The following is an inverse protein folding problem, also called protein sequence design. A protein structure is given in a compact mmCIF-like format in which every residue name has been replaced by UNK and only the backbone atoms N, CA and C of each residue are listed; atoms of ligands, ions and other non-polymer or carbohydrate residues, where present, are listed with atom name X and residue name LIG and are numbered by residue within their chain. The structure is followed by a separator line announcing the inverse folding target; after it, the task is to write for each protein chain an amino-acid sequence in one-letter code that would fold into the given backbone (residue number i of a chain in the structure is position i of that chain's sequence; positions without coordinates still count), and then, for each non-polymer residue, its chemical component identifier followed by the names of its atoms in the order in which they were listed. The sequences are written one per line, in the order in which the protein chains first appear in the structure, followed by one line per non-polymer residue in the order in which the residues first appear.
data_IF_166083541844
#
_entry.id   IF_166083541844
#
_cell.length_a   1.000
_cell.length_b   1.000
_cell.length_c   1.000
_cell.angle_alpha   90.00
_cell.angle_beta   90.00
_cell.angle_gamma   90.00
#
_symmetry.space_group_name_H-M   'P 1'
#
loop_
_entity.id
_entity.type
_entity.pdbx_description
1 polymer ?
#
# COMPACT_ATOMS: atom_id res chain seq x y z
N UNK A 1 -23.98 -15.11 -65.74
CA UNK A 1 -22.71 -14.97 -64.95
C UNK A 1 -22.24 -13.74 -64.07
N UNK A 2 -22.81 -13.55 -62.54
CA UNK A 2 -22.40 -12.52 -61.95
C UNK A 2 -22.82 -12.35 -60.09
N UNK A 3 -22.42 -13.19 -59.78
CA UNK A 3 -22.78 -13.33 -58.22
C UNK A 3 -21.74 -13.94 -57.39
N UNK A 4 -20.55 -13.82 -57.60
CA UNK A 4 -19.71 -14.27 -56.36
C UNK A 4 -18.47 -13.27 -56.17
N UNK A 5 -18.89 -11.90 -56.32
CA UNK A 5 -17.63 -11.03 -55.40
C UNK A 5 -17.87 -10.10 -54.06
N UNK A 6 -18.98 -10.51 -53.27
CA UNK A 6 -19.49 -9.93 -52.03
C UNK A 6 -19.35 -10.76 -50.88
N UNK A 7 -18.56 -11.52 -50.58
CA UNK A 7 -18.34 -12.74 -49.32
C UNK A 7 -16.87 -12.33 -48.89
N UNK A 8 -16.20 -11.81 -49.67
CA UNK A 8 -14.60 -11.84 -49.49
C UNK A 8 -13.99 -10.59 -48.14
N UNK A 9 -14.47 -9.80 -48.49
CA UNK A 9 -14.28 -8.16 -47.39
C UNK A 9 -14.67 -8.42 -46.08
N UNK A 10 -15.58 -9.16 -45.44
CA UNK A 10 -15.44 -9.13 -44.05
C UNK A 10 -14.41 -10.57 -43.52
N UNK A 11 -13.88 -11.52 -44.13
CA UNK A 11 -12.81 -11.78 -43.80
C UNK A 11 -11.55 -11.71 -43.92
N UNK A 12 -10.99 -10.81 -44.82
CA UNK A 12 -9.71 -9.85 -44.91
C UNK A 12 -9.23 -9.01 -43.72
N UNK A 13 -10.86 -8.17 -43.14
CA UNK A 13 -10.54 -7.66 -41.88
C UNK A 13 -10.79 -8.35 -40.46
N UNK A 14 -11.28 -9.61 -40.24
CA UNK A 14 -11.30 -10.23 -39.42
C UNK A 14 -9.38 -10.65 -39.37
N UNK A 15 -9.12 -11.11 -40.43
CA UNK A 15 -7.48 -11.81 -40.27
C UNK A 15 -6.46 -10.43 -39.91
N UNK A 16 -6.78 -9.14 -40.76
CA UNK A 16 -5.97 -8.04 -40.81
C UNK A 16 -6.04 -7.99 -39.27
N UNK A 17 -7.09 -8.01 -38.18
CA UNK A 17 -7.63 -7.71 -36.61
C UNK A 17 -6.52 -9.04 -36.00
N UNK A 18 -6.65 -9.79 -36.62
CA UNK A 18 -5.80 -11.36 -35.71
C UNK A 18 -4.35 -11.04 -35.45
N UNK A 19 -3.91 -10.24 -37.00
CA UNK A 19 -2.46 -10.35 -37.34
C UNK A 19 -2.17 -9.31 -36.87
N UNK A 20 -2.76 -8.01 -36.70
CA UNK A 20 -2.46 -7.24 -35.63
C UNK A 20 -1.90 -7.81 -34.03
N UNK A 21 -3.36 -8.19 -33.65
CA UNK A 21 -2.83 -8.69 -32.10
C UNK A 21 -2.15 -9.62 -31.65
N UNK A 22 -1.92 -10.21 -32.69
CA UNK A 22 -0.98 -11.39 -32.66
C UNK A 22 0.81 -10.81 -32.73
N UNK A 23 0.98 -9.56 -33.69
CA UNK A 23 2.30 -8.85 -33.20
C UNK A 23 2.09 -8.28 -32.02
N UNK A 24 1.54 -7.79 -31.47
CA UNK A 24 1.10 -7.05 -30.39
C UNK A 24 2.08 -7.92 -28.60
N UNK A 25 1.93 -9.23 -28.67
CA UNK A 25 2.13 -10.47 -28.03
C UNK A 25 4.11 -10.76 -28.07
N UNK A 26 5.32 -10.20 -28.76
CA UNK A 26 6.42 -10.40 -28.82
C UNK A 26 7.07 -9.84 -28.07
N UNK A 27 6.64 -9.01 -27.74
CA UNK A 27 7.79 -7.74 -26.40
C UNK A 27 8.21 -7.90 -25.52
N UNK A 28 8.12 -9.12 -24.36
CA UNK A 28 8.85 -9.12 -23.00
C UNK A 28 9.99 -9.91 -23.59
N UNK A 29 11.27 -10.03 -23.80
CA UNK A 29 12.57 -10.82 -23.57
C UNK A 29 13.39 -9.99 -22.91
N UNK A 30 13.82 -10.39 -21.96
CA UNK A 30 15.19 -9.67 -21.79
C UNK A 30 16.05 -8.59 -21.94
N UNK A 31 16.27 -7.68 -20.58
CA UNK A 31 17.22 -7.19 -20.37
C UNK A 31 17.74 -7.40 -18.80
N UNK A 32 18.25 -8.29 -18.77
CA UNK A 32 19.26 -8.80 -17.40
C UNK A 32 20.77 -8.28 -17.88
N UNK A 33 21.19 -7.24 -17.63
CA UNK A 33 22.44 -6.44 -18.19
C UNK A 33 22.62 -5.36 -16.91
N UNK A 34 24.15 -6.08 -16.04
CA UNK A 34 24.60 -5.48 -15.96
C UNK A 34 25.16 -4.06 -15.34
N UNK A 35 24.47 -3.15 -14.22
CA UNK A 35 24.37 -2.33 -13.94
C UNK A 35 25.73 -2.07 -12.86
N UNK A 36 27.20 -1.71 -13.54
CA UNK A 36 28.26 -1.63 -12.26
C UNK A 36 27.60 0.13 -11.99
N UNK A 37 28.41 0.26 -10.55
CA UNK A 37 28.34 1.01 -9.73
C UNK A 37 29.51 2.17 -10.16
N UNK A 38 29.02 3.68 -10.75
CA UNK A 38 29.85 4.73 -10.20
C UNK A 38 30.07 4.98 -9.03
N UNK A 39 31.44 4.91 -8.19
CA UNK A 39 31.76 5.23 -7.34
C UNK A 39 31.93 7.06 -7.42
N UNK A 40 30.76 7.40 -6.93
CA UNK A 40 30.95 9.08 -7.18
C UNK A 40 31.39 9.41 -5.99
N UNK A 41 32.88 10.00 -5.61
CA UNK A 41 33.35 10.92 -4.37
C UNK A 41 32.71 12.10 -4.60
N UNK A 42 32.06 12.64 -3.30
CA UNK A 42 32.05 14.41 -3.16
C UNK A 42 32.06 14.71 -2.14
N UNK A 43 33.23 14.74 -1.47
CA UNK A 43 33.96 15.50 -0.64
C UNK A 43 33.03 16.99 -0.88
N UNK A 44 32.99 18.03 0.45
CA UNK A 44 32.76 19.41 0.39
C UNK A 44 30.96 19.90 0.20
N UNK A 45 30.51 19.64 1.15
CA UNK A 45 29.78 20.87 1.57
C UNK A 45 29.78 20.64 3.21
N UNK A 46 30.98 21.48 3.53
CA UNK A 46 31.04 22.59 5.15
C UNK A 46 30.26 23.97 4.58
N UNK A 47 29.79 24.31 5.69
CA UNK A 47 29.21 25.59 6.12
C UNK A 47 28.44 26.46 5.69
N UNK A 48 27.21 26.84 6.43
CA UNK A 48 26.62 27.61 6.81
C UNK A 48 25.50 27.51 7.26
N UNK A 49 25.41 27.36 9.00
CA UNK A 49 24.08 27.29 9.57
C UNK A 49 23.87 28.45 10.43
N UNK A 50 23.70 29.35 9.66
CA UNK A 50 22.62 30.72 10.26
C UNK A 50 22.32 30.79 11.44
N UNK A 51 22.12 31.29 12.76
CA UNK A 51 21.55 31.84 13.74
C UNK A 51 20.71 33.06 13.68
N UNK A 52 19.72 32.18 13.70
CA UNK A 52 18.29 33.27 14.01
C UNK A 52 17.92 32.62 15.04
N UNK A 53 17.96 32.96 16.26
CA UNK A 53 17.10 33.14 17.65
C UNK A 53 16.29 33.76 17.13
N UNK A 54 15.25 33.69 16.92
CA UNK A 54 14.14 34.32 17.37
C UNK A 54 13.70 34.47 18.33
N UNK A 55 13.27 36.13 19.25
CA UNK A 55 12.90 36.06 20.49
C UNK A 55 11.35 35.89 20.28
N UNK A 56 11.37 34.87 21.35
CA UNK A 56 10.06 34.32 21.59
C UNK A 56 9.40 35.77 22.58
N UNK A 57 8.80 36.37 22.16
CA UNK A 57 8.05 37.38 23.48
C UNK A 57 6.96 36.28 24.18
N UNK A 58 6.95 36.67 25.07
CA UNK A 58 6.06 35.80 26.94
C UNK A 58 4.84 36.71 26.46
N UNK A 59 3.75 35.74 25.61
CA UNK A 59 2.55 35.95 26.03
C UNK A 59 1.90 35.09 26.96
N UNK A 60 1.26 35.66 28.39
CA UNK A 60 0.90 35.48 29.34
C UNK A 60 -0.23 33.71 28.99
N UNK A 61 0.15 32.69 29.79
CA UNK A 61 -1.07 31.83 29.46
C UNK A 61 -2.81 32.43 30.22
N UNK A 62 -3.58 32.38 29.10
CA UNK A 62 -4.97 32.57 29.65
C UNK A 62 -5.41 31.39 30.68
N UNK A 63 -5.38 31.21 31.74
CA UNK A 63 -5.66 30.04 32.43
C UNK A 63 -7.11 30.11 32.90
N UNK A 64 -8.55 29.95 31.87
CA UNK A 64 -9.79 29.27 32.34
C UNK A 64 -9.98 28.92 30.47
N UNK A 65 -9.82 27.43 30.88
CA UNK A 65 -9.86 26.38 30.13
C UNK A 65 -10.00 25.26 29.79
N UNK A 66 -9.85 24.64 31.08
CA UNK A 66 -8.96 23.33 31.51
C UNK A 66 -10.38 22.13 32.07
N UNK A 67 -11.52 22.17 31.94
CA UNK A 67 -12.60 21.85 32.63
C UNK A 67 -13.84 20.64 31.34
N UNK A 68 -13.36 21.40 30.67
CA UNK A 68 -14.45 20.93 29.19
C UNK A 68 -13.39 19.60 28.25
N UNK A 69 -12.10 20.04 28.30
CA UNK A 69 -11.19 18.84 27.64
C UNK A 69 -11.24 17.49 28.03
N UNK A 70 -11.19 17.62 29.42
CA UNK A 70 -11.53 16.47 29.60
C UNK A 70 -12.56 15.40 29.64
N UNK A 71 -13.91 15.85 29.33
CA UNK A 71 -15.20 15.12 29.17
C UNK A 71 -14.66 14.52 28.21
N UNK A 72 -14.20 15.29 26.68
CA UNK A 72 -14.70 14.89 25.45
C UNK A 72 -13.37 13.94 25.40
N UNK A 73 -12.01 14.06 26.19
CA UNK A 73 -11.04 12.87 25.89
C UNK A 73 -11.82 11.77 26.20
N UNK A 74 -12.08 11.56 27.61
CA UNK A 74 -12.82 10.34 28.08
C UNK A 74 -13.70 9.95 27.17
N UNK A 75 -14.52 10.35 26.52
CA UNK A 75 -15.68 9.78 25.53
C UNK A 75 -15.25 8.96 24.16
N UNK A 76 -13.85 9.85 23.45
CA UNK A 76 -12.93 9.53 22.65
C UNK A 76 -12.88 8.36 22.61
N UNK A 77 -11.98 8.11 23.81
CA UNK A 77 -11.30 7.19 24.19
C UNK A 77 -12.25 6.01 24.73
N UNK A 78 -13.55 5.99 25.03
CA UNK A 78 -14.46 4.79 25.39
C UNK A 78 -15.07 4.28 24.12
N UNK A 79 -15.23 5.28 23.12
CA UNK A 79 -15.75 5.35 21.34
C UNK A 79 -14.79 4.36 20.84
N UNK A 80 -13.40 4.63 21.08
CA UNK A 80 -12.62 3.96 20.28
C UNK A 80 -11.87 2.38 20.54
N UNK A 81 -11.76 2.20 22.11
CA UNK A 81 -12.26 0.77 22.75
C UNK A 81 -13.43 -0.16 22.55
N UNK A 82 -14.66 0.59 22.54
CA UNK A 82 -15.78 -0.25 21.86
C UNK A 82 -15.56 -0.63 20.24
N UNK A 83 -14.93 0.47 19.11
CA UNK A 83 -14.30 -0.36 17.90
C UNK A 83 -13.39 -1.22 18.16
N UNK A 84 -12.68 -0.87 18.87
CA UNK A 84 -11.28 -1.98 19.26
C UNK A 84 -12.33 -3.32 19.24
N UNK A 85 -12.79 -3.57 20.19
CA UNK A 85 -13.25 -4.51 20.73
C UNK A 85 -14.09 -4.89 19.58
N UNK A 86 -14.77 -4.13 18.63
CA UNK A 86 -16.22 -4.96 17.84
C UNK A 86 -15.00 -5.16 16.64
N UNK A 87 -14.28 -4.73 16.07
CA UNK A 87 -13.26 -5.68 15.28
C UNK A 87 -12.68 -6.23 15.59
N UNK A 88 -11.84 -6.75 16.91
CA UNK A 88 -11.71 -8.14 17.17
C UNK A 88 -12.29 -8.98 17.28
N UNK A 89 -13.59 -8.99 17.63
CA UNK A 89 -15.20 -9.97 17.53
C UNK A 89 -15.03 -9.94 16.03
N UNK A 90 -14.48 -9.31 15.15
CA UNK A 90 -14.99 -9.54 13.60
C UNK A 90 -14.10 -10.48 13.19
N UNK A 91 -12.93 -10.02 13.18
CA UNK A 91 -11.51 -10.63 13.09
C UNK A 91 -11.34 -11.99 14.15
N UNK A 92 -11.88 -12.25 14.83
CA UNK A 92 -11.95 -13.64 15.85
C UNK A 92 -13.00 -14.34 14.80
N UNK A 93 -14.33 -14.20 14.55
CA UNK A 93 -14.84 -14.68 13.63
C UNK A 93 -14.77 -15.53 12.22
N UNK A 94 -13.30 -15.13 12.04
CA UNK A 94 -12.69 -14.99 10.45
C UNK A 94 -13.56 -14.80 9.44
N UNK A 95 -14.94 -14.08 9.28
CA UNK A 95 -15.72 -13.59 8.88
C UNK A 95 -15.02 -11.81 7.60
N UNK A 96 -14.22 -12.25 6.66
CA UNK A 96 -13.51 -11.12 6.13
C UNK A 96 -14.82 -9.94 5.56
N UNK A 97 -15.96 -10.75 5.23
CA UNK A 97 -16.78 -10.03 4.42
C UNK A 97 -18.41 -9.50 5.73
N UNK A 98 -17.64 -9.55 7.10
CA UNK A 98 -18.78 -8.83 7.65
C UNK A 98 -19.43 -7.69 7.34
N UNK A 99 -20.54 -7.16 7.42
CA UNK A 99 -21.08 -5.98 6.91
C UNK A 99 -20.92 -5.10 7.72
N UNK A 100 -20.65 -5.16 9.49
CA UNK A 100 -20.14 -3.94 10.32
C UNK A 100 -19.09 -3.61 9.64
N UNK A 101 -17.87 -4.05 8.87
CA UNK A 101 -16.87 -3.46 8.66
C UNK A 101 -16.82 -2.05 7.99
N UNK A 102 -18.64 -2.51 6.56
CA UNK A 102 -18.45 -1.15 5.78
C UNK A 102 -19.35 -0.25 6.77
N UNK A 103 -20.12 -0.50 7.68
CA UNK A 103 -21.03 0.42 8.43
C UNK A 103 -20.28 1.16 9.42
N UNK A 104 -19.78 0.19 10.47
CA UNK A 104 -18.81 0.71 11.61
C UNK A 104 -17.72 1.42 11.44
N UNK A 105 -16.98 0.95 10.25
CA UNK A 105 -15.83 1.19 10.55
C UNK A 105 -15.89 2.16 9.66
N UNK A 106 -16.51 3.25 8.74
CA UNK A 106 -16.76 4.29 7.73
C UNK A 106 -16.08 5.26 7.89
N UNK A 107 -15.38 6.15 7.67
CA UNK A 107 -15.10 7.68 7.56
C UNK A 107 -14.02 7.75 9.08
N UNK A 108 -12.98 7.00 9.50
CA UNK A 108 -12.38 6.71 10.60
C UNK A 108 -11.79 7.94 10.85
N UNK A 109 -11.56 8.18 12.31
CA UNK A 109 -11.06 9.79 12.42
C UNK A 109 -9.07 9.21 12.45
N UNK A 110 -8.47 10.27 12.58
CA UNK A 110 -7.45 10.10 12.80
C UNK A 110 -6.93 9.46 14.28
N UNK A 111 -7.70 9.41 15.33
CA UNK A 111 -7.40 8.52 16.42
C UNK A 111 -7.25 7.11 16.55
N UNK A 112 -8.71 7.13 15.67
CA UNK A 112 -8.94 5.68 15.29
C UNK A 112 -7.93 4.90 14.36
N UNK A 113 -7.55 5.83 13.53
CA UNK A 113 -6.15 5.04 12.48
C UNK A 113 -5.42 5.04 12.86
N UNK A 114 -5.21 5.74 13.83
CA UNK A 114 -3.85 5.64 14.89
C UNK A 114 -3.89 4.11 15.90
N UNK A 115 -4.95 4.11 16.54
CA UNK A 115 -5.59 2.96 17.11
C UNK A 115 -5.19 1.45 16.88
N UNK A 116 -5.75 1.86 15.50
CA UNK A 116 -6.09 0.42 14.39
C UNK A 116 -4.45 0.05 14.08
N UNK A 117 -3.92 1.32 13.87
CA UNK A 117 -1.93 1.48 13.39
C UNK A 117 -1.70 0.45 14.65
N UNK A 118 -1.57 1.05 15.54
CA UNK A 118 -0.96 0.66 17.32
C UNK A 118 -1.57 -0.70 17.31
N UNK A 119 -2.66 -1.11 17.01
CA UNK A 119 -3.76 -2.61 17.12
C UNK A 119 -2.46 -3.54 15.94
N UNK A 120 -2.19 -3.16 15.13
CA UNK A 120 -1.77 -3.92 13.66
C UNK A 120 -0.12 -4.92 14.53
N UNK A 121 0.20 -3.30 14.58
CA UNK A 121 1.98 -3.50 15.65
C UNK A 121 2.00 -4.69 16.89
N UNK A 122 1.12 -4.53 17.33
CA UNK A 122 1.07 -5.71 18.74
C UNK A 122 0.33 -7.03 17.64
N UNK A 123 0.50 -7.28 16.77
CA UNK A 123 0.24 -8.48 16.33
C UNK A 123 1.66 -9.34 15.76
N UNK A 124 1.66 -10.80 16.09
CA UNK A 124 2.98 -11.25 15.31
C UNK A 124 2.76 -11.21 14.31
N UNK A 125 3.83 -11.55 13.60
CA UNK A 125 4.29 -11.09 11.76
C UNK A 125 3.44 -12.52 11.50
N UNK A 126 3.21 -13.75 12.20
CA UNK A 126 2.73 -14.86 11.43
C UNK A 126 1.29 -14.69 11.50
N UNK A 127 1.02 -13.91 12.37
CA UNK A 127 -0.59 -13.91 12.24
C UNK A 127 -1.06 -12.54 11.89
N UNK A 128 -0.16 -11.67 11.09
CA UNK A 128 -0.64 -10.14 10.49
C UNK A 128 -0.71 -10.61 9.00
N UNK A 129 -0.73 -11.99 7.97
CA UNK A 129 -1.29 -12.13 7.02
C UNK A 129 -2.64 -12.31 6.93
N UNK A 130 -3.35 -13.17 8.46
CA UNK A 130 -5.19 -12.93 8.55
C UNK A 130 -5.62 -11.42 9.10
N UNK A 131 -4.86 -10.22 8.86
CA UNK A 131 -4.78 -9.12 9.18
C UNK A 131 -4.91 -8.22 8.14
N UNK A 132 -5.26 -8.23 6.54
CA UNK A 132 -5.34 -7.60 5.92
C UNK A 132 -6.65 -6.43 6.16
N UNK A 133 -7.28 -6.77 7.17
CA UNK A 133 -8.64 -6.31 7.18
C UNK A 133 -8.19 -4.88 7.50
N UNK A 134 -7.39 -4.70 8.41
CA UNK A 134 -6.87 -3.60 9.64
C UNK A 134 -6.36 -2.08 8.47
N UNK A 135 -5.37 -3.39 7.55
CA UNK A 135 -4.39 -2.66 6.32
C UNK A 135 -5.92 -1.65 4.96
N UNK A 136 -6.66 -2.49 5.10
CA UNK A 136 -7.62 -2.27 4.37
C UNK A 136 -8.51 -1.06 5.18
N UNK A 137 -8.71 -0.89 6.27
CA UNK A 137 -9.70 0.11 6.96
C UNK A 137 -8.82 1.36 6.88
N UNK A 138 -7.42 1.46 7.42
CA UNK A 138 -6.81 2.53 7.21
C UNK A 138 -6.79 3.00 5.76
N UNK A 139 -6.19 2.13 4.89
CA UNK A 139 -5.96 2.30 3.40
C UNK A 139 -7.23 3.06 2.69
N UNK A 140 -8.58 2.70 3.28
CA UNK A 140 -9.69 2.84 2.49
C UNK A 140 -9.51 4.58 2.56
N UNK A 141 -9.42 5.32 3.29
CA UNK A 141 -9.81 6.69 3.28
C UNK A 141 -8.39 7.48 3.52
N UNK A 142 -7.50 7.19 2.29
CA UNK A 142 -6.34 7.79 2.92
C UNK A 142 -6.38 9.24 2.97
N UNK A 143 -5.69 9.85 3.69
CA UNK A 143 -6.48 11.60 4.05
C UNK A 143 -4.93 12.24 4.76
N UNK A 144 -4.15 11.51 5.17
CA UNK A 144 -3.00 11.90 6.31
C UNK A 144 -1.51 11.55 5.54
N UNK A 145 -0.68 11.75 5.75
CA UNK A 145 1.19 11.34 5.86
C UNK A 145 1.06 10.29 6.82
N UNK A 146 0.36 10.41 7.88
CA UNK A 146 0.40 8.81 8.54
C UNK A 146 0.17 7.50 8.21
N UNK A 147 -0.66 8.26 7.65
CA UNK A 147 -1.68 6.62 6.82
C UNK A 147 -0.69 6.07 5.59
N UNK A 148 0.28 7.16 4.95
CA UNK A 148 1.02 6.48 3.95
C UNK A 148 2.60 6.07 4.90
N UNK A 149 2.51 6.02 6.06
CA UNK A 149 3.77 5.71 6.31
C UNK A 149 3.18 4.30 6.85
N UNK A 150 2.44 4.27 7.45
CA UNK A 150 1.59 2.92 7.71
C UNK A 150 1.58 1.95 6.53
N UNK A 151 1.33 2.37 5.03
CA UNK A 151 1.35 1.65 4.49
C UNK A 151 2.61 1.34 3.65
N UNK A 152 3.58 2.50 3.96
CA UNK A 152 4.89 2.01 3.48
C UNK A 152 5.58 1.04 4.60
N UNK A 153 5.14 0.85 5.94
CA UNK A 153 5.61 0.19 6.56
C UNK A 153 5.16 -1.46 6.86
N UNK A 154 3.89 -1.73 6.02
CA UNK A 154 3.47 -2.77 5.29
C UNK A 154 4.38 -3.41 4.70
N UNK A 155 4.49 -2.32 3.49
CA UNK A 155 5.36 -2.61 2.47
C UNK A 155 6.78 -3.19 2.55
N UNK A 156 7.44 -2.78 3.37
CA UNK A 156 8.48 -3.46 4.29
C UNK A 156 8.64 -4.60 5.12
N UNK A 157 7.42 -5.06 5.19
CA UNK A 157 7.76 -6.44 6.20
C UNK A 157 8.27 -7.46 4.97
N UNK A 158 9.15 -8.50 5.63
CA UNK A 158 9.84 -9.14 5.21
C UNK A 158 9.26 -10.54 5.14
N UNK A 159 8.80 -11.12 3.60
CA UNK A 159 7.99 -12.11 3.61
C UNK A 159 8.02 -13.65 4.57
N UNK A 160 7.03 -13.39 4.83
CA UNK A 160 6.42 -14.99 6.08
C UNK A 160 6.32 -16.20 5.23
N UNK A 161 7.53 -16.65 5.33
CA UNK A 161 7.46 -17.99 4.47
C UNK A 161 7.05 -19.79 5.01
N UNK A 162 6.66 -19.31 6.15
CA UNK A 162 5.65 -20.38 6.92
C UNK A 162 4.79 -19.74 7.68
N UNK A 163 3.54 -20.80 8.19
CA UNK A 163 2.11 -20.26 8.63
C UNK A 163 2.71 -20.24 10.00
N UNK A 164 3.76 -20.83 10.78
CA UNK A 164 3.86 -20.73 12.23
C UNK A 164 5.12 -20.33 12.70
N UNK A 165 6.14 -19.58 12.04
CA UNK A 165 7.42 -19.11 12.18
C UNK A 165 7.79 -18.05 10.72
N UNK A 166 7.68 -17.38 10.98
CA UNK A 166 8.12 -15.85 10.32
C UNK A 166 9.70 -16.02 9.87
N UNK A 167 10.35 -16.47 10.92
CA UNK A 167 12.03 -16.84 11.13
C UNK A 167 12.60 -17.80 9.96
N UNK A 168 11.72 -19.14 10.05
CA UNK A 168 12.29 -20.02 8.71
C UNK A 168 12.33 -19.67 7.46
N UNK A 169 13.82 -19.45 7.37
CA UNK A 169 14.25 -19.03 6.05
C UNK A 169 14.40 -20.72 5.18
N UNK A 170 12.97 -20.55 4.46
CA UNK A 170 12.61 -21.79 3.73
C UNK A 170 12.70 -22.80 3.55
N UNK A 171 11.63 -23.66 3.70
CA UNK A 171 12.32 -25.06 3.75
C UNK A 171 12.68 -25.89 2.51
N UNK A 172 13.60 -26.46 3.46
CA UNK A 172 14.82 -27.16 2.44
C UNK A 172 14.24 -27.92 0.94
N UNK A 173 14.85 -27.03 -0.13
CA UNK A 173 14.54 -27.18 -1.20
C UNK A 173 14.38 -28.73 -1.82
N UNK A 174 14.51 -29.37 -1.07
CA UNK A 174 14.42 -31.34 -1.44
C UNK A 174 13.08 -31.04 -1.75
N UNK A 175 11.81 -30.64 -1.64
CA UNK A 175 10.42 -31.27 -1.56
C UNK A 175 10.04 -30.36 -2.26
N UNK A 176 10.18 -30.75 -3.92
CA UNK A 176 9.64 -30.26 -5.11
C UNK A 176 8.24 -30.28 -5.04
N UNK A 177 7.38 -30.58 -4.13
CA UNK A 177 5.66 -30.23 -4.10
C UNK A 177 5.53 -29.28 -3.17
N UNK A 178 6.94 -28.42 -2.23
CA UNK A 178 6.27 -27.79 -1.92
C UNK A 178 5.78 -26.38 -2.61
N UNK A 179 4.62 -25.73 -3.43
CA UNK A 179 4.66 -24.60 -4.24
C UNK A 179 5.53 -23.74 -4.42
N UNK A 180 5.85 -22.86 -5.58
CA UNK A 180 6.59 -21.52 -5.79
C UNK A 180 6.79 -20.99 -4.42
N UNK A 181 7.27 -20.07 -4.37
CA UNK A 181 7.73 -19.08 -3.43
C UNK A 181 6.60 -18.34 -3.88
N UNK A 182 6.55 -18.16 -5.01
CA UNK A 182 4.93 -17.23 -5.46
C UNK A 182 3.37 -17.79 -4.61
N UNK A 183 3.47 -19.22 -4.37
CA UNK A 183 1.94 -19.76 -3.62
C UNK A 183 2.04 -19.73 -2.36
N UNK A 184 3.27 -19.56 -1.62
CA UNK A 184 3.16 -19.08 0.01
C UNK A 184 2.62 -18.23 0.45
N UNK A 185 1.28 -17.65 -0.07
CA UNK A 185 0.26 -17.29 0.92
C UNK A 185 0.12 -16.32 1.91
N UNK A 186 1.65 -15.17 1.62
CA UNK A 186 1.70 -14.35 3.24
C UNK A 186 1.95 -13.05 2.67
N UNK A 187 1.64 -12.73 1.70
CA UNK A 187 1.71 -11.21 1.05
C UNK A 187 0.30 -9.84 1.12
N UNK A 188 -0.80 -10.74 1.66
CA UNK A 188 -2.17 -10.64 1.27
C UNK A 188 -2.02 -8.78 2.03
N UNK A 189 -1.67 -8.44 3.19
CA UNK A 189 -1.37 -6.77 3.62
C UNK A 189 -0.82 -6.24 2.72
N UNK A 190 0.32 -6.65 1.66
CA UNK A 190 0.75 -5.63 0.94
C UNK A 190 0.42 -5.33 -0.32
N UNK A 191 -0.43 -6.93 -0.64
CA UNK A 191 -1.71 -6.42 -1.58
C UNK A 191 -2.44 -5.73 -1.68
N UNK A 192 -2.94 -5.59 -0.48
CA UNK A 192 -4.16 -4.62 0.12
C UNK A 192 -3.55 -3.19 -0.34
N UNK A 193 -2.29 -3.35 0.03
CA UNK A 193 -1.50 -1.39 0.53
C UNK A 193 -1.78 -0.88 -1.11
N UNK A 194 -1.30 -2.03 -1.73
CA UNK A 194 -0.88 -1.32 -3.49
C UNK A 194 -2.21 -1.02 -4.75
N UNK A 195 -3.47 -2.25 -4.05
CA UNK A 195 -4.57 -2.43 -4.41
C UNK A 195 -4.91 -0.52 -4.22
N UNK A 196 -5.03 -0.67 -2.82
CA UNK A 196 -5.85 0.69 -2.07
C UNK A 196 -5.24 1.74 -2.79
N UNK A 197 -4.29 2.14 -2.77
CA UNK A 197 -2.87 3.17 -3.32
C UNK A 197 -3.19 3.22 -5.04
N UNK A 198 -3.58 2.53 -5.72
CA UNK A 198 -4.13 2.52 -6.87
C UNK A 198 -5.76 2.89 -7.33
N UNK A 199 -6.03 2.70 -6.28
CA UNK A 199 -7.49 3.24 -6.74
C UNK A 199 -7.81 4.04 -6.06
N UNK A 200 -6.93 4.56 -4.85
CA UNK A 200 -6.72 6.32 -4.33
C UNK A 200 -6.49 6.89 -5.59
N UNK A 201 -5.09 6.40 -6.51
CA UNK A 201 -4.49 7.40 -7.43
C UNK A 201 -5.64 7.38 -8.33
N UNK A 202 -5.85 6.41 -9.36
CA UNK A 202 -7.04 6.30 -9.62
C UNK A 202 -8.81 7.56 -9.58
N UNK A 203 -8.91 7.74 -8.32
CA UNK A 203 -10.09 8.10 -7.59
C UNK A 203 -10.14 9.80 -7.72
N UNK A 204 -11.57 10.52 -7.99
CA UNK A 204 -11.62 11.40 -8.02
C UNK A 204 -11.15 12.51 -7.39
N UNK A 205 -10.67 12.11 -6.03
CA UNK A 205 -9.47 13.26 -4.94
C UNK A 205 -8.48 13.30 -5.37
N UNK A 206 -7.77 12.70 -6.16
CA UNK A 206 -6.51 12.43 -7.24
C UNK A 206 -5.94 14.19 -6.85
N UNK A 207 -6.95 14.76 -7.92
CA UNK A 207 -6.69 15.75 -8.26
C UNK A 207 -6.56 17.20 -7.19
N UNK A 208 -6.92 16.65 -5.95
CA UNK A 208 -6.34 17.41 -4.69
C UNK A 208 -5.17 17.47 -3.27
N UNK A 209 -4.81 15.96 -4.17
CA UNK A 209 -3.55 16.01 -3.83
C UNK A 209 -2.54 16.81 -3.67
N UNK A 210 -1.80 17.10 -2.41
CA UNK A 210 -0.72 17.82 -2.44
C UNK A 210 0.59 17.60 -3.15
N UNK A 211 1.37 18.20 -2.91
CA UNK A 211 2.75 17.75 -4.01
C UNK A 211 3.99 16.75 -2.52
N UNK A 212 3.19 16.72 -1.44
CA UNK A 212 3.91 16.21 -0.35
C UNK A 212 3.79 14.48 0.08
N UNK A 213 1.87 14.48 -0.08
CA UNK A 213 1.26 13.29 0.22
C UNK A 213 1.44 12.31 -1.36
N UNK A 214 2.26 13.51 -2.71
CA UNK A 214 2.51 13.00 -4.07
C UNK A 214 3.85 12.08 -4.08
N UNK A 215 4.90 12.80 -2.99
CA UNK A 215 5.90 12.10 -2.54
C UNK A 215 6.08 11.43 -1.73
N UNK A 216 5.04 11.26 -0.95
CA UNK A 216 5.00 9.91 0.30
C UNK A 216 4.81 8.84 -0.87
N UNK A 217 3.87 8.95 -1.51
CA UNK A 217 3.79 8.01 -2.51
C UNK A 217 4.57 7.36 -3.05
N UNK A 218 5.72 8.34 -3.51
CA UNK A 218 6.49 7.35 -4.69
C UNK A 218 7.34 6.67 -3.27
N UNK A 219 7.44 7.49 -2.00
CA UNK A 219 8.20 6.87 -1.37
C UNK A 219 7.82 5.40 -0.98
N UNK A 220 6.26 5.09 -0.76
CA UNK A 220 5.54 3.74 -0.55
C UNK A 220 5.81 3.02 -1.55
N UNK A 221 5.82 3.38 -2.82
CA UNK A 221 5.52 2.70 -4.19
C UNK A 221 7.01 2.13 -4.44
N UNK A 222 8.06 2.88 -3.84
CA UNK A 222 9.87 2.51 -4.19
C UNK A 222 9.47 1.66 -2.78
N UNK A 223 8.70 1.44 -1.83
CA UNK A 223 9.10 0.58 -0.79
C UNK A 223 8.59 -1.21 -1.38
N UNK A 224 7.40 -1.00 -1.87
CA UNK A 224 7.14 -2.16 -2.92
C UNK A 224 8.29 -2.76 -3.49
N UNK A 225 8.17 -1.77 -4.27
CA UNK A 225 9.30 -2.04 -5.57
C UNK A 225 10.46 -2.81 -5.24
N UNK A 226 11.17 -2.37 -3.39
CA UNK A 226 12.50 -3.25 -3.07
C UNK A 226 11.95 -4.48 -2.10
N UNK A 227 10.87 -4.97 -2.55
CA UNK A 227 9.83 -6.17 -1.68
C UNK A 227 11.19 -7.22 -2.44
N UNK A 228 11.43 -8.22 -1.77
CA UNK A 228 11.62 -9.65 -2.19
C UNK A 228 10.81 -10.86 -2.27
N UNK A 229 9.58 -10.29 -2.76
CA UNK A 229 8.29 -11.36 -3.53
C UNK A 229 8.08 -10.04 -4.89
N UNK A 230 8.29 -10.90 -6.07
CA UNK A 230 8.38 -10.55 -7.47
C UNK A 230 6.89 -9.88 -7.42
N UNK A 231 5.24 -10.53 -7.10
CA UNK A 231 4.43 -9.92 -7.10
C UNK A 231 4.13 -8.62 -6.52
N UNK A 232 4.21 -8.60 -5.62
CA UNK A 232 4.69 -7.17 -4.84
C UNK A 232 5.19 -6.40 -5.82
N UNK A 233 6.75 -6.65 -5.97
CA UNK A 233 7.50 -5.38 -7.19
C UNK A 233 6.78 -5.19 -8.32
N UNK A 234 6.78 -6.03 -8.91
CA UNK A 234 6.04 -5.77 -10.30
C UNK A 234 4.52 -5.20 -10.45
N UNK A 235 3.69 -5.09 -9.25
CA UNK A 235 2.35 -4.01 -9.13
C UNK A 235 3.03 -3.11 -8.32
N UNK A 236 3.81 -2.58 -7.51
CA UNK A 236 4.42 -1.26 -7.65
C UNK A 236 4.80 -0.48 -8.77
N UNK A 237 5.78 -1.62 -9.18
CA UNK A 237 6.34 -1.05 -10.77
C UNK A 237 4.98 -0.81 -12.03
N UNK A 238 4.32 -1.49 -11.70
CA UNK A 238 3.06 -1.28 -12.65
C UNK A 238 2.11 0.39 -12.29
N UNK A 239 2.02 -0.01 -11.11
CA UNK A 239 1.36 2.03 -10.53
C UNK A 239 2.33 2.68 -10.69
N UNK A 240 3.77 2.82 -10.37
CA UNK A 240 4.34 3.49 -10.81
C UNK A 240 4.75 4.08 -12.07
N UNK A 241 4.89 3.41 -13.17
CA UNK A 241 4.49 3.46 -14.82
C UNK A 241 3.31 3.82 -15.08
N UNK A 242 1.98 3.78 -14.34
CA UNK A 242 0.65 4.51 -14.65
C UNK A 242 0.86 5.90 -14.54
N UNK A 243 1.30 5.85 -13.30
CA UNK A 243 1.38 7.54 -13.06
C UNK A 243 2.11 8.56 -13.60
N UNK A 244 3.02 7.96 -14.46
CA UNK A 244 4.39 8.42 -15.29
C UNK A 244 3.50 8.59 -16.56
N UNK A 245 2.46 8.40 -17.04
CA UNK A 245 1.89 8.71 -17.81
C UNK A 245 -0.23 9.76 -17.64
N UNK A 246 0.05 9.83 -16.13
CA UNK A 246 -0.56 11.16 -16.57
C UNK A 246 -0.12 12.63 -16.14
#
# INVERSE_FOLDING_TARGET
MKRFALVSLPLILILAVFWWWSRSLTTIQQTTANKTLPQESNSHIARVVNEQTEKIEATKPNLITGIEADKTSNNVNLAIKQKLQLLEEIINSKNDNDPRLDTEFNNLSAEMKLALTSQYKKISEEDRNGRGTIVFLVARDITSLSDLEFLQSVLKESPCLSLADCKQTSPNKEDSHLGSVDDLTMNYPQIVVLNRIETWLNGPNFSKINSQMLQKVDEVLNAGLASDVPMIADKAASILQQRRRL
#
